data_IF_734891752649
#
_entry.id   IF_734891752649
#
_cell.length_a   1.000
_cell.length_b   1.000
_cell.length_c   1.000
_cell.angle_alpha   90.00
_cell.angle_beta   90.00
_cell.angle_gamma   90.00
#
_symmetry.space_group_name_H-M   'P 1'
#
loop_
_entity.id
_entity.type
_entity.pdbx_description
1 polymer ?
#
# COMPACT_ATOMS: atom_id res chain seq x y z
N UNK A 1 -2.92 11.22 -8.22
CA UNK A 1 -3.10 12.60 -7.12
C UNK A 1 -2.54 13.79 -7.78
N UNK A 2 -1.30 13.96 -7.56
CA UNK A 2 -0.47 15.22 -8.26
C UNK A 2 -0.99 15.75 -9.81
N UNK A 3 -0.61 14.58 -10.28
CA UNK A 3 -1.24 14.36 -11.85
C UNK A 3 -2.11 14.46 -12.54
N UNK A 4 -3.33 14.63 -11.57
CA UNK A 4 -4.81 14.47 -12.13
C UNK A 4 -5.08 13.16 -12.70
N UNK A 5 -4.25 12.27 -12.57
CA UNK A 5 -4.90 10.95 -13.65
C UNK A 5 -5.63 9.56 -12.47
N UNK A 6 -5.93 8.63 -13.03
CA UNK A 6 -6.82 7.72 -13.09
C UNK A 6 -8.14 8.38 -12.07
N UNK A 7 -8.28 8.09 -10.86
CA UNK A 7 -9.27 8.86 -10.14
C UNK A 7 -9.73 10.21 -9.85
N UNK A 8 -8.55 10.70 -10.10
CA UNK A 8 -8.63 12.61 -10.22
C UNK A 8 -8.65 12.95 -11.53
N UNK A 9 -9.56 12.18 -12.50
CA UNK A 9 -9.32 12.51 -13.78
C UNK A 9 -10.28 13.85 -13.96
N UNK A 10 -11.32 14.05 -12.81
CA UNK A 10 -12.28 14.96 -13.16
C UNK A 10 -11.97 15.64 -12.11
N UNK A 11 -11.00 15.67 -11.23
CA UNK A 11 -10.68 16.89 -9.98
C UNK A 11 -9.75 17.36 -10.15
N UNK A 12 -8.66 16.99 -11.75
CA UNK A 12 -7.30 17.28 -12.48
C UNK A 12 -6.07 16.87 -11.04
N UNK A 13 -5.13 17.94 -11.69
CA UNK A 13 -3.72 17.94 -10.85
C UNK A 13 -4.30 18.37 -9.36
N UNK A 14 -3.63 17.90 -8.30
CA UNK A 14 -3.70 18.67 -7.01
C UNK A 14 -2.65 18.81 -6.57
N UNK A 15 -2.62 20.72 -7.17
CA UNK A 15 -1.00 21.11 -7.14
C UNK A 15 -0.70 21.32 -5.42
N UNK A 16 -1.76 21.78 -4.96
CA UNK A 16 -1.72 22.35 -3.15
C UNK A 16 -0.76 21.19 -2.54
N UNK A 17 -0.95 19.92 -2.94
CA UNK A 17 -0.53 18.40 -2.49
C UNK A 17 0.99 18.82 -1.98
N UNK A 18 1.41 18.73 -0.95
CA UNK A 18 3.03 18.40 -0.56
C UNK A 18 2.96 17.39 0.20
N UNK A 19 4.22 16.66 -0.10
CA UNK A 19 4.98 15.51 0.41
C UNK A 19 5.73 16.04 2.06
N UNK A 20 5.85 15.67 3.18
CA UNK A 20 6.34 15.50 4.22
C UNK A 20 7.49 14.90 4.49
N UNK A 21 7.22 13.67 4.77
CA UNK A 21 7.95 11.95 4.52
C UNK A 21 7.32 11.19 4.35
N UNK A 22 8.48 9.73 3.31
CA UNK A 22 7.22 8.69 3.58
C UNK A 22 7.81 7.63 5.01
N UNK A 23 6.61 6.72 4.90
CA UNK A 23 7.03 6.06 6.06
C UNK A 23 7.37 4.40 5.28
N UNK A 24 6.54 3.62 5.76
CA UNK A 24 6.89 2.07 5.52
C UNK A 24 5.86 1.85 4.31
N UNK A 25 6.60 0.70 3.68
CA UNK A 25 5.88 -0.36 2.43
C UNK A 25 4.82 -0.67 2.40
N UNK A 26 3.73 -0.94 1.62
CA UNK A 26 2.58 -1.14 2.20
C UNK A 26 2.30 -2.19 0.35
N UNK A 27 2.39 -3.46 0.88
CA UNK A 27 2.44 -4.93 -0.20
C UNK A 27 0.86 -4.72 -0.55
N UNK A 28 0.85 -5.15 -2.17
CA UNK A 28 -0.70 -4.96 -2.03
C UNK A 28 -0.74 -6.21 -1.98
N UNK A 29 -1.72 -6.64 -0.96
CA UNK A 29 -2.37 -8.47 -0.36
C UNK A 29 -3.29 -8.95 -0.84
N UNK A 30 -3.31 -10.34 -1.99
CA UNK A 30 -4.56 -10.37 -2.22
C UNK A 30 -4.42 -11.72 -0.92
N UNK A 31 -6.13 -12.19 -0.56
CA UNK A 31 -6.53 -13.01 0.27
C UNK A 31 -7.66 -13.83 -0.41
N UNK A 32 -7.46 -14.82 -0.61
CA UNK A 32 -8.33 -15.81 -0.91
C UNK A 32 -8.62 -16.98 -0.29
N UNK A 33 -10.06 -17.36 -0.25
CA UNK A 33 -10.17 -18.51 0.53
C UNK A 33 -9.56 -20.02 -0.26
N UNK A 34 -9.53 -20.88 0.26
CA UNK A 34 -8.92 -21.99 -0.52
C UNK A 34 -9.87 -22.99 -1.36
N UNK A 35 -10.84 -22.77 -0.75
CA UNK A 35 -12.63 -23.57 -1.71
C UNK A 35 -12.24 -22.63 -3.15
N UNK A 36 -11.89 -21.34 -3.15
CA UNK A 36 -12.21 -20.66 -4.47
C UNK A 36 -11.53 -21.01 -5.20
N UNK A 37 -10.03 -22.16 -4.83
CA UNK A 37 -9.34 -22.15 -6.09
C UNK A 37 -8.00 -21.45 -6.16
N UNK A 38 -8.27 -19.88 -5.87
CA UNK A 38 -7.74 -18.59 -6.05
C UNK A 38 -5.87 -19.09 -5.88
N UNK A 39 -4.83 -18.97 -6.83
CA UNK A 39 -3.47 -19.26 -6.44
C UNK A 39 -2.65 -18.37 -7.06
N UNK A 40 -3.38 -17.91 -8.00
CA UNK A 40 -2.56 -16.74 -8.67
C UNK A 40 -3.68 -15.47 -9.32
N UNK A 41 -3.23 -14.01 -9.40
CA UNK A 41 -4.49 -13.54 -9.54
C UNK A 41 -5.25 -13.69 -11.22
N UNK A 42 -4.33 -14.52 -11.78
CA UNK A 42 -5.27 -14.91 -12.90
C UNK A 42 -6.55 -15.72 -12.83
N UNK A 43 -6.40 -16.39 -11.82
CA UNK A 43 -7.59 -17.08 -11.05
C UNK A 43 -8.66 -16.52 -10.54
N UNK A 44 -8.95 -15.09 -10.73
CA UNK A 44 -9.76 -14.52 -10.49
C UNK A 44 -10.71 -14.02 -10.73
N UNK A 45 -10.73 -14.26 -12.43
CA UNK A 45 -12.20 -14.61 -13.09
C UNK A 45 -13.43 -15.08 -12.45
N UNK A 46 -14.18 -14.61 -12.72
CA UNK A 46 -15.44 -15.19 -12.74
C UNK A 46 -15.69 -14.86 -10.55
N UNK A 47 -14.95 -14.80 -9.98
CA UNK A 47 -14.93 -14.67 -8.38
C UNK A 47 -15.39 -13.54 -7.73
N UNK A 48 -15.89 -13.19 -6.65
CA UNK A 48 -16.12 -12.70 -5.63
C UNK A 48 -15.39 -11.84 -4.86
N UNK A 49 -14.92 -10.60 -5.77
CA UNK A 49 -13.60 -9.93 -5.44
C UNK A 49 -13.71 -8.72 -5.04
N UNK A 50 -13.47 -8.21 -3.37
CA UNK A 50 -13.31 -6.97 -2.94
C UNK A 50 -12.10 -6.35 -3.42
N UNK A 51 -12.48 -5.58 -4.77
CA UNK A 51 -11.22 -4.57 -4.89
C UNK A 51 -11.02 -3.07 -4.38
N UNK A 52 -11.77 -2.94 -3.34
CA UNK A 52 -11.79 -1.80 -2.38
C UNK A 52 -12.46 -0.93 -2.48
N UNK A 53 -12.52 0.36 -1.88
CA UNK A 53 -13.88 1.32 -1.58
C UNK A 53 -13.37 2.56 -2.79
N UNK A 54 -14.50 3.03 -3.39
CA UNK A 54 -14.20 4.09 -4.31
C UNK A 54 -13.07 5.08 -3.83
N UNK A 55 -12.30 5.33 -4.68
CA UNK A 55 -11.55 6.88 -4.02
C UNK A 55 -10.49 6.59 -3.32
N UNK A 56 -9.96 5.25 -3.05
CA UNK A 56 -9.18 4.21 -1.80
C UNK A 56 -7.59 4.45 -2.87
N UNK A 57 -6.95 4.19 -2.67
CA UNK A 57 -5.47 3.90 -3.18
C UNK A 57 -5.48 2.32 -3.61
N UNK A 58 -5.76 0.95 -2.95
CA UNK A 58 -6.23 -0.02 -2.70
C UNK A 58 -6.95 -0.54 -4.26
N UNK A 59 -8.07 0.69 -4.28
CA UNK A 59 -9.00 0.31 -5.69
C UNK A 59 -8.01 0.26 -6.86
N UNK A 60 -7.48 1.27 -6.67
CA UNK A 60 -6.42 1.79 -8.12
C UNK A 60 -5.44 0.33 -8.34
N UNK A 61 -4.94 -0.32 -6.93
CA UNK A 61 -3.69 -0.88 -6.82
C UNK A 61 -4.72 -2.47 -7.61
N UNK A 62 -5.83 -2.65 -7.14
CA UNK A 62 -6.40 -3.97 -7.62
C UNK A 62 -6.34 -3.78 -9.14
N UNK A 63 -7.28 -2.75 -9.46
CA UNK A 63 -7.35 -2.34 -10.89
C UNK A 63 -6.30 -2.52 -11.95
N UNK A 64 -4.97 -1.85 -11.14
CA UNK A 64 -3.58 -2.36 -12.13
C UNK A 64 -3.33 -3.62 -12.21
N UNK A 65 -3.46 -4.58 -10.85
CA UNK A 65 -3.23 -6.45 -11.12
C UNK A 65 -4.03 -6.79 -12.00
N UNK A 66 -5.50 -6.52 -12.04
CA UNK A 66 -6.01 -7.20 -12.88
C UNK A 66 -5.91 -6.52 -14.09
N UNK A 67 -5.38 -5.66 -14.62
CA UNK A 67 -4.90 -5.06 -16.12
C UNK A 67 -3.94 -5.81 -16.22
N UNK A 68 -2.62 -6.20 -15.40
CA UNK A 68 -1.45 -6.44 -15.96
C UNK A 68 -1.73 -8.23 -16.17
N UNK A 69 -2.83 -8.67 -15.76
CA UNK A 69 -3.30 -10.17 -16.03
C UNK A 69 -4.03 -10.51 -17.18
N UNK A 70 -4.46 -8.71 -18.08
CA UNK A 70 -5.14 -9.13 -19.10
C UNK A 70 -7.14 -8.99 -18.72
N UNK A 71 -7.51 -8.80 -17.35
CA UNK A 71 -8.90 -8.53 -16.82
C UNK A 71 -8.83 -6.87 -16.28
N UNK A 72 -10.11 -6.71 -16.18
CA UNK A 72 -10.96 -5.69 -15.98
C UNK A 72 -11.82 -5.97 -14.86
N UNK A 73 -12.14 -5.52 -14.13
CA UNK A 73 -13.26 -5.09 -12.74
C UNK A 73 -14.76 -5.82 -13.61
N UNK A 74 -15.08 -5.99 -14.61
CA UNK A 74 -16.26 -6.40 -15.19
C UNK A 74 -15.66 -7.93 -15.69
N UNK A 75 -14.28 -8.39 -15.64
CA UNK A 75 -14.49 -9.66 -15.33
C UNK A 75 -14.51 -10.69 -13.96
N UNK A 76 -14.80 -9.94 -12.70
CA UNK A 76 -15.13 -10.84 -11.56
C UNK A 76 -15.97 -9.92 -11.16
N UNK A 77 -16.77 -10.32 -10.16
CA UNK A 77 -17.69 -9.90 -9.34
C UNK A 77 -17.22 -9.11 -8.05
N UNK A 78 -17.22 -8.05 -8.54
CA UNK A 78 -16.55 -6.55 -7.92
C UNK A 78 -17.32 -6.63 -6.63
N UNK A 79 -16.86 -6.34 -5.80
CA UNK A 79 -16.87 -5.76 -4.33
C UNK A 79 -16.30 -4.57 -4.40
N UNK A 80 -16.75 -3.12 -3.68
CA UNK A 80 -16.05 -2.56 -3.23
C UNK A 80 -16.20 -1.47 -1.85
N UNK A 81 -16.18 -2.50 -0.78
CA UNK A 81 -16.28 -2.21 0.93
C UNK A 81 -14.92 -1.57 0.89
N UNK A 82 -14.98 -1.23 2.37
CA UNK A 82 -13.62 -1.07 2.91
C UNK A 82 -12.92 -2.14 3.63
N UNK A 83 -11.58 -1.68 3.70
CA UNK A 83 -10.98 -3.07 3.90
C UNK A 83 -11.18 -3.41 5.52
N UNK A 84 -12.21 -3.06 6.15
CA UNK A 84 -12.32 -3.67 7.83
C UNK A 84 -13.27 -4.44 7.45
N UNK A 85 -14.04 -4.32 6.20
CA UNK A 85 -15.30 -5.42 6.07
C UNK A 85 -14.93 -6.42 5.32
N UNK A 86 -13.83 -6.78 4.70
CA UNK A 86 -13.68 -7.90 4.12
C UNK A 86 -13.00 -8.78 4.70
N UNK A 87 -12.71 -8.79 5.76
CA UNK A 87 -11.88 -10.39 6.29
C UNK A 87 -13.50 -10.80 6.35
N UNK A 88 -14.33 -10.37 7.40
CA UNK A 88 -15.94 -10.80 7.59
C UNK A 88 -16.74 -11.37 6.78
N UNK A 89 -16.59 -10.33 5.70
CA UNK A 89 -17.33 -11.19 4.54
C UNK A 89 -16.94 -12.20 3.65
N UNK A 90 -15.60 -12.15 3.62
CA UNK A 90 -15.05 -13.68 2.89
C UNK A 90 -15.19 -14.78 3.99
N UNK A 91 -15.09 -14.74 5.39
CA UNK A 91 -15.51 -15.39 6.27
C UNK A 91 -17.27 -15.81 6.71
N UNK A 92 -17.74 -15.29 6.07
CA UNK A 92 -19.11 -15.22 6.13
C UNK A 92 -19.36 -15.88 4.07
N UNK A 93 -17.98 -16.33 3.80
CA UNK A 93 -18.31 -16.48 2.48
C UNK A 93 -19.25 -16.29 1.30
N UNK A 94 -19.47 -14.58 1.56
CA UNK A 94 -19.73 -13.96 0.82
C UNK A 94 -18.92 -13.10 -0.42
N UNK A 95 -17.47 -13.23 -0.29
CA UNK A 95 -16.35 -12.72 -0.96
C UNK A 95 -15.64 -14.17 -1.01
N UNK A 96 -15.16 -14.52 -2.27
CA UNK A 96 -13.83 -15.73 -2.52
C UNK A 96 -12.33 -14.92 -2.00
N UNK A 97 -12.33 -13.40 -2.59
CA UNK A 97 -11.11 -12.99 -2.32
C UNK A 97 -11.30 -11.43 -2.13
N UNK A 98 -10.23 -10.84 -1.56
CA UNK A 98 -9.87 -9.57 -1.28
C UNK A 98 -8.84 -9.18 -1.45
N UNK A 99 -8.71 -8.01 -1.93
CA UNK A 99 -7.29 -7.45 -1.93
C UNK A 99 -7.03 -5.93 -0.27
N UNK A 100 -6.13 -5.68 -0.19
CA UNK A 100 -5.68 -4.89 0.46
C UNK A 100 -4.48 -4.71 0.33
N UNK A 101 -4.33 -3.06 -0.21
CA UNK A 101 -2.56 -2.87 -0.09
C UNK A 101 -1.77 -1.77 1.59
N UNK A 102 -1.15 -2.90 2.06
CA UNK A 102 -0.89 -2.31 3.46
C UNK A 102 0.33 -2.73 4.19
N UNK A 103 0.73 -2.19 5.30
CA UNK A 103 1.65 -2.52 6.00
C UNK A 103 1.57 -3.65 6.67
N UNK A 104 2.77 -4.94 6.47
CA UNK A 104 2.65 -6.12 7.73
C UNK A 104 3.63 -5.95 9.07
N UNK A 105 2.50 -6.19 9.82
CA UNK A 105 1.36 -7.17 9.97
C UNK A 105 0.43 -6.33 10.31
N UNK A 106 -0.78 -6.58 9.50
CA UNK A 106 -1.89 -6.64 9.62
C UNK A 106 -3.08 -7.06 10.81
N UNK A 107 -3.69 -5.55 11.14
CA UNK A 107 -4.81 -6.81 11.97
C UNK A 107 -5.81 -7.49 11.08
N UNK A 108 -6.56 -7.01 9.71
CA UNK A 108 -7.69 -7.70 9.10
C UNK A 108 -7.14 -8.42 8.38
N UNK A 109 -5.95 -8.75 7.62
CA UNK A 109 -5.65 -10.21 7.59
C UNK A 109 -5.09 -10.72 8.61
N UNK A 110 -4.93 -10.87 9.51
CA UNK A 110 -4.52 -11.69 10.97
C UNK A 110 -6.01 -12.31 11.37
N UNK A 111 -6.87 -11.33 10.90
CA UNK A 111 -8.71 -11.76 11.04
C UNK A 111 -9.31 -12.65 10.25
N UNK A 112 -9.08 -12.43 8.84
CA UNK A 112 -8.98 -13.34 7.86
C UNK A 112 -8.36 -14.26 7.91
N UNK A 113 -7.38 -14.44 8.32
CA UNK A 113 -6.43 -15.96 8.33
C UNK A 113 -6.73 -16.65 9.38
N UNK A 114 -7.76 -16.04 10.67
CA UNK A 114 -7.88 -16.61 11.98
C UNK A 114 -8.84 -17.46 12.14
N UNK A 115 -9.87 -16.99 10.68
CA UNK A 115 -11.41 -17.37 10.87
C UNK A 115 -11.44 -18.81 10.42
N UNK A 116 -12.71 -19.32 10.20
CA UNK A 116 -13.41 -20.48 10.27
C UNK A 116 -13.19 -20.88 8.20
N UNK A 117 -13.35 -19.70 7.27
CA UNK A 117 -13.13 -20.29 6.21
C UNK A 117 -11.28 -20.18 5.80
N UNK A 118 -10.99 -21.09 5.57
CA UNK A 118 -9.46 -21.20 5.52
C UNK A 118 -9.01 -20.59 4.59
N UNK A 119 -8.03 -20.04 4.27
CA UNK A 119 -8.00 -18.57 3.49
C UNK A 119 -6.06 -18.88 3.24
N UNK A 120 -5.04 -18.47 2.16
CA UNK A 120 -4.10 -18.45 1.63
C UNK A 120 -3.97 -16.75 1.54
N UNK A 121 -2.50 -16.05 1.65
CA UNK A 121 -2.31 -15.13 0.89
C UNK A 121 -1.78 -15.12 -0.51
N UNK A 122 -2.39 -15.09 -1.34
CA UNK A 122 -1.92 -15.24 -2.72
C UNK A 122 -0.73 -14.28 -3.12
N UNK A 123 0.32 -15.17 -3.71
CA UNK A 123 1.49 -14.61 -4.76
C UNK A 123 0.66 -13.33 -5.75
N UNK A 124 1.31 -12.29 -6.09
CA UNK A 124 0.81 -10.99 -6.78
C UNK A 124 2.20 -10.69 -7.68
N UNK A 125 2.78 -11.82 -8.49
CA UNK A 125 4.00 -11.74 -8.68
C UNK A 125 3.85 -12.17 -10.58
N UNK A 126 5.38 -13.00 -11.42
CA UNK A 126 5.25 -13.30 -12.53
C UNK A 126 5.85 -11.94 -13.48
N UNK A 127 5.96 -12.31 -14.91
CA UNK A 127 6.32 -11.85 -15.84
C UNK A 127 4.69 -10.60 -15.99
N UNK A 128 3.38 -10.79 -15.94
CA UNK A 128 2.65 -9.48 -15.69
C UNK A 128 3.08 -8.28 -14.94
N UNK A 129 3.37 -9.14 -13.63
CA UNK A 129 3.96 -7.61 -12.27
C UNK A 129 4.88 -7.27 -12.96
N UNK A 130 6.04 -7.57 -13.66
CA UNK A 130 7.41 -7.28 -13.69
C UNK A 130 7.18 -6.17 -14.80
N UNK A 131 6.36 -6.17 -16.01
CA UNK A 131 6.15 -5.39 -16.75
C UNK A 131 5.14 -3.60 -16.45
N UNK A 132 4.35 -4.63 -15.27
CA UNK A 132 3.46 -3.57 -14.38
C UNK A 132 4.35 -2.35 -13.74
N UNK A 133 5.49 -2.95 -13.15
CA UNK A 133 6.25 -2.17 -12.57
C UNK A 133 7.29 -1.01 -13.56
N UNK A 134 7.85 -1.95 -14.37
CA UNK A 134 8.63 -1.24 -15.66
C UNK A 134 7.59 -0.21 -15.90
N UNK A 135 6.13 -0.15 -16.30
CA UNK A 135 5.69 1.28 -16.80
C UNK A 135 5.23 1.83 -16.10
N UNK A 136 5.12 1.59 -14.54
CA UNK A 136 4.67 2.57 -13.47
C UNK A 136 5.61 2.45 -12.41
N UNK A 137 6.77 2.62 -12.46
CA UNK A 137 8.16 3.33 -11.24
C UNK A 137 7.60 3.63 -9.70
N UNK A 138 6.03 3.83 -9.64
CA UNK A 138 6.01 4.22 -8.33
C UNK A 138 5.47 2.72 -7.59
N UNK A 139 5.54 1.75 -8.27
CA UNK A 139 5.63 0.67 -7.81
C UNK A 139 6.60 -0.10 -7.93
N UNK A 140 7.70 -1.26 -6.43
CA UNK A 140 8.46 -1.35 -6.40
C UNK A 140 7.74 -3.21 -6.38
N UNK A 141 9.00 -4.28 -6.09
CA UNK A 141 8.92 -5.58 -5.95
C UNK A 141 8.47 -5.98 -4.11
N UNK A 142 7.88 -6.21 -4.14
CA UNK A 142 7.10 -6.45 -2.15
C UNK A 142 7.29 -8.08 -1.96
N UNK A 143 7.28 -8.03 -0.83
CA UNK A 143 7.32 -9.67 -0.71
C UNK A 143 6.43 -9.32 1.01
N UNK A 144 5.71 -10.32 1.39
CA UNK A 144 4.76 -10.56 2.63
C UNK A 144 5.50 -11.81 3.30
N UNK A 145 6.19 -11.27 4.69
CA UNK A 145 6.77 -12.46 5.24
C UNK A 145 5.53 -13.00 6.39
N UNK A 146 5.49 -14.25 5.98
CA UNK A 146 4.37 -15.22 5.84
C UNK A 146 3.79 -15.87 7.91
N UNK A 147 5.59 -15.40 8.62
CA UNK A 147 5.65 -15.64 9.85
C UNK A 147 4.26 -14.72 10.90
N UNK A 148 4.19 -13.28 9.96
CA UNK A 148 3.25 -12.67 10.68
C UNK A 148 1.40 -13.31 10.14
N UNK A 149 1.71 -14.74 10.03
CA UNK A 149 0.33 -15.09 9.55
C UNK A 149 -0.01 -16.63 9.80
N UNK A 150 0.27 -17.13 10.70
CA UNK A 150 0.45 -18.44 11.06
C UNK A 150 -0.46 -19.14 10.97
N UNK A 151 -1.91 -18.88 10.74
CA UNK A 151 -2.91 -19.58 10.62
C UNK A 151 -3.19 -19.67 9.09
N UNK A 152 -2.82 -18.90 8.22
CA UNK A 152 -2.90 -19.28 6.88
C UNK A 152 -2.77 -20.36 6.48
N UNK A 153 -3.49 -20.34 5.59
CA UNK A 153 -2.83 -22.42 4.83
C UNK A 153 -1.82 -22.18 3.87
N UNK A 154 -1.05 -21.10 4.01
CA UNK A 154 0.23 -21.28 3.00
C UNK A 154 1.32 -20.15 4.26
N UNK A 155 1.39 -20.88 5.76
CA UNK A 155 1.98 -20.05 6.69
C UNK A 155 3.40 -20.36 6.20
N UNK A 156 3.89 -21.46 5.98
CA UNK A 156 5.25 -21.91 6.15
C UNK A 156 5.97 -21.95 4.61
N UNK A 157 4.97 -20.81 3.91
CA UNK A 157 5.78 -20.56 2.39
C UNK A 157 6.96 -19.43 3.04
N UNK A 158 7.06 -18.96 3.83
CA UNK A 158 8.21 -17.90 4.32
C UNK A 158 8.13 -16.70 3.55
N UNK A 159 8.08 -16.26 2.52
CA UNK A 159 8.00 -15.16 1.72
C UNK A 159 7.06 -15.52 0.69
N UNK A 160 5.72 -14.35 0.67
CA UNK A 160 5.11 -14.77 -0.14
C UNK A 160 5.70 -13.33 -1.40
N UNK A 161 5.77 -13.63 -2.19
CA UNK A 161 6.28 -12.30 -3.56
C UNK A 161 4.95 -12.08 -3.84
N UNK A 162 4.85 -10.12 -3.53
CA UNK A 162 3.92 -9.21 -4.16
C UNK A 162 4.80 -7.90 -5.13
N UNK A 163 3.97 -6.87 -5.41
CA UNK A 163 4.65 -5.87 -5.48
C UNK A 163 3.79 -4.92 -4.55
N UNK A 164 4.46 -3.67 -4.05
CA UNK A 164 3.68 -2.40 -3.25
C UNK A 164 4.37 -1.12 -3.59
N UNK A 165 3.89 -0.27 -2.73
CA UNK A 165 4.27 1.45 -2.72
C UNK A 165 4.88 1.61 -1.15
N UNK A 166 5.34 2.78 -1.26
CA UNK A 166 5.39 3.60 -0.24
C UNK A 166 3.94 4.35 0.38
N UNK A 167 4.06 4.06 1.81
CA UNK A 167 2.75 4.88 2.27
C UNK A 167 3.64 6.61 2.57
N UNK A 168 2.76 7.54 2.58
CA UNK A 168 3.68 8.93 2.48
C UNK A 168 2.92 9.88 3.65
N UNK A 169 3.36 10.68 4.02
CA UNK A 169 2.94 11.80 5.04
C UNK A 169 2.79 13.17 4.34
N UNK A 170 1.39 13.63 4.20
CA UNK A 170 1.26 14.66 2.72
C UNK A 170 0.41 16.03 3.47
N UNK A 171 0.35 17.04 3.02
CA UNK A 171 -0.39 18.37 3.71
C UNK A 171 -0.68 18.91 2.72
N UNK A 172 -1.26 19.96 2.62
CA UNK A 172 -1.28 21.01 1.85
C UNK A 172 -0.25 22.40 1.67
N UNK A 173 -0.14 22.93 0.65
CA UNK A 173 1.07 24.32 0.60
C UNK A 173 0.96 24.69 1.50
N UNK A 174 -0.17 25.29 1.52
CA UNK A 174 -0.94 26.61 2.71
C UNK A 174 -0.88 26.27 3.85
N UNK A 175 -0.30 25.13 4.79
CA UNK A 175 -0.24 24.82 5.86
C UNK A 175 0.86 25.63 6.74
N UNK A 176 0.57 26.15 7.73
CA UNK A 176 1.85 26.39 8.48
C UNK A 176 2.94 25.87 8.71
N UNK A 177 4.10 26.84 8.16
CA UNK A 177 5.26 25.96 8.09
C UNK A 177 6.22 25.61 9.41
N UNK A 178 5.65 26.37 10.41
CA UNK A 178 6.64 25.81 11.73
C UNK A 178 5.62 24.41 12.82
N UNK A 179 4.20 24.51 11.54
CA UNK A 179 3.28 23.22 12.57
C UNK A 179 3.84 22.11 11.75
N UNK A 180 4.32 21.82 10.14
CA UNK A 180 5.29 20.85 9.57
C UNK A 180 6.54 20.82 10.06
N UNK A 181 7.43 21.95 10.13
CA UNK A 181 8.51 21.48 11.17
C UNK A 181 8.74 20.65 11.93
N UNK A 182 7.72 21.14 12.81
CA UNK A 182 7.62 20.59 14.47
C UNK A 182 7.27 19.21 14.22
N UNK A 183 6.28 18.91 13.23
CA UNK A 183 5.91 17.78 13.17
C UNK A 183 6.89 16.71 12.56
N UNK A 184 7.70 17.46 11.50
CA UNK A 184 8.65 16.49 11.06
C UNK A 184 9.73 16.36 11.91
N UNK A 185 10.17 17.52 12.53
CA UNK A 185 11.33 17.29 13.55
C UNK A 185 10.66 15.91 14.70
N UNK A 186 9.83 16.40 15.20
CA UNK A 186 9.26 15.36 16.40
C UNK A 186 9.47 13.75 15.82
N UNK A 187 9.39 13.65 14.67
CA UNK A 187 9.14 12.23 14.05
C UNK A 187 10.21 11.46 13.93
N UNK A 188 11.52 12.62 13.43
CA UNK A 188 12.95 12.16 13.12
C UNK A 188 13.87 12.49 13.98
N UNK A 189 13.06 13.16 15.39
CA UNK A 189 14.12 13.37 16.41
C UNK A 189 13.86 12.29 17.25
N UNK A 190 12.68 11.86 17.48
CA UNK A 190 12.17 11.08 18.41
C UNK A 190 11.96 9.11 17.25
N UNK A 191 12.41 9.09 16.54
CA UNK A 191 12.95 8.32 15.57
C UNK A 191 12.75 6.69 16.24
N UNK A 192 13.49 6.14 16.75
CA UNK A 192 13.37 4.78 17.85
C UNK A 192 12.20 5.00 18.52
N UNK A 193 11.21 6.09 18.74
CA UNK A 193 10.52 5.92 19.56
C UNK A 193 8.96 5.65 18.36
N UNK A 194 9.43 6.75 17.53
CA UNK A 194 7.88 6.29 16.30
C UNK A 194 8.71 4.99 15.89
N UNK A 195 9.46 4.51 15.19
CA UNK A 195 9.68 3.08 15.17
C UNK A 195 8.86 1.74 16.00
N UNK A 196 8.93 1.64 17.22
CA UNK A 196 8.07 1.00 18.03
C UNK A 196 6.43 1.23 18.32
N UNK A 197 6.28 2.24 17.55
CA UNK A 197 4.56 2.65 17.45
C UNK A 197 3.76 1.41 16.79
N UNK A 198 4.57 0.32 15.62
CA UNK A 198 3.79 -0.30 14.72
C UNK A 198 5.50 -1.32 14.34
N UNK A 199 4.63 -2.54 14.08
CA UNK A 199 5.94 -3.82 13.95
C UNK A 199 6.54 -3.30 12.63
N UNK A 200 5.48 -2.52 11.34
CA UNK A 200 5.75 -2.45 10.16
C UNK A 200 6.80 -1.10 10.31
N UNK A 201 7.11 -0.25 11.04
CA UNK A 201 7.80 1.11 11.24
C UNK A 201 9.54 0.33 11.38
N UNK A 202 9.60 -0.68 11.68
CA UNK A 202 11.20 -1.88 12.26
C UNK A 202 12.16 -1.65 10.91
N UNK A 203 11.47 -1.62 9.93
CA UNK A 203 12.42 -1.34 8.43
C UNK A 203 12.84 -0.19 8.59
N UNK A 204 12.17 1.43 9.07
CA UNK A 204 12.25 2.58 8.82
C UNK A 204 13.54 2.82 8.80
N UNK A 205 14.72 3.47 7.92
CA UNK A 205 15.80 4.61 8.00
C UNK A 205 15.43 6.16 7.85
N UNK A 206 16.22 6.94 8.49
CA UNK A 206 15.52 8.61 7.75
C UNK A 206 15.84 8.47 6.40
N UNK A 207 16.87 8.25 6.11
CA UNK A 207 17.04 8.40 4.54
C UNK A 207 16.01 7.57 3.70
N UNK A 208 15.37 6.39 3.77
CA UNK A 208 14.61 5.90 3.22
C UNK A 208 12.89 6.46 3.34
N UNK A 209 13.07 7.10 4.33
CA UNK A 209 12.29 8.09 4.74
C UNK A 209 12.09 9.47 4.23
N UNK A 210 12.81 9.54 2.82
CA UNK A 210 12.74 10.93 2.36
C UNK A 210 13.18 10.47 0.81
N UNK A 211 12.56 9.09 0.88
CA UNK A 211 12.36 8.15 -1.17
C UNK A 211 10.96 8.10 -1.13
N UNK A 212 10.97 8.58 -2.45
CA UNK A 212 9.17 7.34 -3.11
C UNK A 212 8.45 8.84 -3.17
N UNK A 213 8.52 10.22 -2.74
CA UNK A 213 7.76 11.14 -2.35
C UNK A 213 7.34 11.96 -3.94
N UNK A 214 6.34 11.90 -4.05
CA UNK A 214 5.54 12.02 -5.17
C UNK A 214 5.27 13.64 -5.91
N UNK A 215 5.24 14.49 -4.66
CA UNK A 215 4.65 15.56 -4.50
C UNK A 215 5.93 16.63 -3.98
N UNK A 216 5.89 17.83 -4.37
CA UNK A 216 7.07 19.12 -4.29
C UNK A 216 6.54 18.69 -2.68
N UNK A 217 8.17 19.53 -1.91
CA UNK A 217 7.90 19.13 -0.38
C UNK A 217 7.23 20.47 0.58
N UNK A 218 7.02 19.99 1.17
CA UNK A 218 6.17 21.23 2.15
C UNK A 218 7.98 21.89 2.74
N UNK A 219 7.34 23.52 2.70
CA UNK A 219 8.81 24.28 3.55
C UNK A 219 8.96 24.05 4.64
N UNK A 220 8.14 23.54 5.80
CA UNK A 220 8.21 23.32 7.19
C UNK A 220 9.57 22.26 7.08
N UNK A 221 9.15 20.76 6.13
CA UNK A 221 10.19 19.45 6.11
C UNK A 221 11.33 19.67 5.63
N UNK A 222 11.59 20.54 4.70
CA UNK A 222 12.62 21.20 3.71
C UNK A 222 13.34 21.89 4.73
N UNK A 223 13.02 23.03 5.85
CA UNK A 223 13.63 23.30 6.96
C UNK A 223 14.18 22.38 7.74
N UNK A 224 13.32 21.58 8.38
CA UNK A 224 14.03 20.64 9.14
C UNK A 224 15.17 19.70 8.34
N UNK A 225 15.43 19.72 7.08
CA UNK A 225 15.98 18.53 6.59
C UNK A 225 17.09 19.15 6.37
N UNK A 226 17.19 20.88 5.61
CA UNK A 226 18.10 21.12 6.13
C UNK A 226 19.18 21.37 7.32
N UNK A 227 18.63 21.67 8.10
CA UNK A 227 19.34 21.23 9.69
C UNK A 227 19.74 20.62 10.37
N UNK A 228 18.96 19.22 9.92
CA UNK A 228 19.56 17.45 9.91
C UNK A 228 20.29 17.02 9.09
N UNK A 229 21.04 18.19 8.18
CA UNK A 229 21.99 17.69 7.39
C UNK A 229 21.10 16.32 6.27
N UNK A 230 20.59 16.42 5.89
CA UNK A 230 19.55 14.95 5.34
C UNK A 230 18.86 15.61 4.05
N UNK A 231 19.07 16.93 3.91
CA UNK A 231 18.59 17.13 2.14
C UNK A 231 19.34 16.52 1.18
N UNK A 232 19.91 16.50 1.67
CA UNK A 232 21.40 14.88 0.60
C UNK A 232 20.70 13.98 0.03
N UNK A 233 19.56 13.60 0.92
CA UNK A 233 18.95 12.12 0.28
C UNK A 233 17.32 12.77 -0.27
N UNK A 234 16.85 13.80 -0.69
CA UNK A 234 15.97 14.23 -1.28
C UNK A 234 16.13 14.16 -2.62
N UNK A 235 15.01 13.77 -3.73
CA UNK A 235 15.16 13.96 -4.73
C UNK A 235 14.77 15.45 -5.34
N UNK A 236 15.87 16.34 -5.93
CA UNK A 236 16.01 17.45 -6.11
C UNK A 236 14.44 18.33 -6.83
N UNK A 237 14.18 17.59 -7.20
CA UNK A 237 12.75 17.87 -8.63
C UNK A 237 11.58 18.05 -7.58
N UNK A 238 11.65 18.02 -6.47
CA UNK A 238 10.80 17.99 -5.42
C UNK A 238 10.94 19.39 -4.74
N UNK A 239 12.02 20.25 -4.73
CA UNK A 239 12.14 21.54 -3.89
C UNK A 239 10.82 22.49 -4.72
#
# INVERSE_FOLDING_TARGET
>A
AVNGLAEWKNRGPQKDLRSVFSIHPESVTLVASVESGIKSPADLKGKRVNLGNPGSGQLQNSKDVLSAFGMTPDDVQAAYVKAVEAPGLLQDERLDAFFYTVGHPAGNIKEATSGRVKVRIVPVDGQPIEKLIEKKPYYAIGKIDMANYPMAANADAGMVPSLGVKATFVTRASLDEEIVYAITKEVFENFEKFKSLHPAYSVLTKKDMLQGLSAPLHKGAVKYYKEAGLLKYVNPDLY
#
